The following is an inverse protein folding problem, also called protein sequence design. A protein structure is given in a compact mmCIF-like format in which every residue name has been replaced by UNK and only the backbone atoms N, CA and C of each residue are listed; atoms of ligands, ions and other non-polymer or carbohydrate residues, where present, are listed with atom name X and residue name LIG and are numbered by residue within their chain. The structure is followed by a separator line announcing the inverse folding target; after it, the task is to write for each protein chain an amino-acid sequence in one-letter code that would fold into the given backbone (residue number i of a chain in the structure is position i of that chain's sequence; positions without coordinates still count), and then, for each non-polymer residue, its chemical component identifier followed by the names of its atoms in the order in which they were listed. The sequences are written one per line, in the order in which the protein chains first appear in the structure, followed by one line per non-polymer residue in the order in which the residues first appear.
data_IF_928167865240
#
_entry.id   IF_928167865240
#
_cell.length_a   1.000
_cell.length_b   1.000
_cell.length_c   1.000
_cell.angle_alpha   90.00
_cell.angle_beta   90.00
_cell.angle_gamma   90.00
#
_symmetry.space_group_name_H-M   'P 1'
#
loop_
_entity.id
_entity.type
_entity.pdbx_description
1 polymer ?
#
# COMPACT_ATOMS: atom_id res chain seq x y z
N UNK A 1 -8.51 -10.57 -3.75
CA UNK A 1 -9.82 -9.87 -3.30
C UNK A 1 -10.03 -8.35 -3.46
N UNK A 2 -11.24 -7.65 -3.04
CA UNK A 2 -11.36 -6.42 -3.16
C UNK A 2 -11.05 -5.51 -1.89
N UNK A 3 -10.62 -4.84 -1.50
CA UNK A 3 -10.67 -3.80 -0.28
C UNK A 3 -11.79 -3.10 -0.35
N UNK A 4 -11.74 -2.57 1.10
CA UNK A 4 -12.97 -1.43 1.48
C UNK A 4 -12.87 -0.01 0.90
N UNK A 5 -13.60 0.81 0.94
CA UNK A 5 -13.28 2.05 0.46
C UNK A 5 -12.56 2.53 1.74
N UNK A 6 -12.83 2.35 2.82
CA UNK A 6 -12.23 2.59 3.99
C UNK A 6 -10.86 2.55 4.22
N UNK A 7 -10.64 1.43 3.90
CA UNK A 7 -9.03 0.49 4.07
C UNK A 7 -8.05 1.46 2.66
N UNK A 8 -8.95 1.59 1.05
CA UNK A 8 -8.22 1.83 0.28
C UNK A 8 -7.56 3.47 0.48
N UNK A 9 -8.64 4.31 0.98
CA UNK A 9 -8.34 5.77 1.41
C UNK A 9 -7.42 5.80 2.49
N UNK A 10 -7.21 5.03 3.51
CA UNK A 10 -6.36 5.05 4.42
C UNK A 10 -5.21 4.88 4.19
N UNK A 11 -4.63 3.64 3.39
CA UNK A 11 -3.63 3.73 2.73
C UNK A 11 -3.18 4.44 1.72
N UNK A 12 -4.05 5.34 0.95
CA UNK A 12 -3.55 6.15 -0.25
C UNK A 12 -2.94 7.17 1.00
N UNK A 13 -4.17 7.90 1.97
CA UNK A 13 -3.65 8.71 2.53
C UNK A 13 -2.31 8.46 3.52
N UNK A 14 -1.83 7.72 3.97
CA UNK A 14 -0.63 7.46 3.84
C UNK A 14 0.58 7.59 3.01
N UNK A 15 -0.03 7.01 1.82
CA UNK A 15 1.31 6.91 0.97
C UNK A 15 1.61 8.20 0.05
N UNK A 16 0.16 9.13 0.63
CA UNK A 16 0.55 10.69 -0.20
C UNK A 16 1.22 11.34 0.74
N UNK A 17 0.60 11.14 1.98
CA UNK A 17 2.04 11.90 3.48
C UNK A 17 3.95 11.27 3.21
N UNK A 18 4.30 9.96 2.59
CA UNK A 18 4.83 9.67 2.64
C UNK A 18 5.77 10.04 1.25
N UNK A 19 4.97 10.70 -0.06
CA UNK A 19 5.53 10.87 -0.70
C UNK A 19 5.94 12.51 -0.47
N UNK A 20 4.70 12.81 0.49
CA UNK A 20 5.52 14.79 0.67
C UNK A 20 6.69 14.77 1.42
N UNK A 21 6.99 13.85 2.34
CA UNK A 21 7.69 13.43 3.42
C UNK A 21 9.40 12.63 3.14
N UNK A 22 9.00 11.95 1.88
CA UNK A 22 10.37 11.17 1.65
C UNK A 22 10.63 11.75 0.13
N UNK A 23 11.06 12.47 -0.58
CA UNK A 23 11.37 12.78 -1.78
C UNK A 23 12.19 11.50 -3.08
N UNK A 24 12.37 10.63 -2.20
CA UNK A 24 12.61 9.56 -2.71
C UNK A 24 11.80 8.30 -3.22
N UNK A 25 10.89 8.02 -2.44
CA UNK A 25 9.34 8.08 -2.52
C UNK A 25 8.73 8.08 -3.60
N UNK A 26 8.23 9.82 -3.70
CA UNK A 26 7.62 10.17 -4.55
C UNK A 26 7.64 9.70 -5.95
N UNK A 27 8.33 10.20 -7.26
CA UNK A 27 8.69 9.63 -7.94
C UNK A 27 7.73 7.73 -7.91
N UNK A 28 8.23 6.84 -7.17
CA UNK A 28 7.56 6.22 -7.62
C UNK A 28 5.96 5.75 -7.15
N UNK A 29 5.42 6.77 -6.61
CA UNK A 29 3.91 6.52 -6.29
C UNK A 29 3.21 7.04 -7.60
N UNK A 30 4.09 7.81 -8.68
CA UNK A 30 3.81 8.51 -9.81
C UNK A 30 4.13 7.35 -11.23
N UNK A 31 4.47 6.28 -10.77
CA UNK A 31 4.97 5.21 -11.76
C UNK A 31 3.25 4.67 -12.35
N UNK A 32 3.30 4.63 -14.01
CA UNK A 32 2.26 4.59 -14.39
C UNK A 32 1.83 3.44 -14.73
N UNK A 33 2.07 2.12 -14.05
CA UNK A 33 1.69 0.90 -14.20
C UNK A 33 1.20 0.19 -12.61
N UNK A 34 1.51 1.55 -12.23
CA UNK A 34 1.09 1.41 -10.55
C UNK A 34 0.06 1.76 -10.01
N UNK A 35 -0.78 1.44 -9.03
CA UNK A 35 -2.19 1.94 -8.95
C UNK A 35 -2.58 1.46 -7.30
N UNK A 36 -3.49 2.38 -6.77
CA UNK A 36 -4.07 2.02 -5.67
C UNK A 36 -4.57 0.46 -5.07
N UNK A 37 -5.70 0.16 -6.25
CA UNK A 37 -6.27 -0.79 -6.14
C UNK A 37 -5.71 -2.00 -6.33
N UNK A 38 -4.57 -2.18 -7.26
CA UNK A 38 -3.57 -3.41 -7.17
C UNK A 38 -2.67 -3.70 -5.63
N UNK A 39 -2.70 -2.17 -5.59
CA UNK A 39 -1.42 -2.36 -4.35
C UNK A 39 -2.63 -2.74 -2.55
N UNK A 40 -4.10 -2.41 -2.84
CA UNK A 40 -4.52 -3.00 -1.71
C UNK A 40 -5.06 -4.85 -2.21
N UNK A 41 -4.87 -5.00 -3.76
CA UNK A 41 -4.87 -6.47 -3.75
C UNK A 41 -3.87 -7.00 -3.72
N UNK A 42 -2.75 -6.55 -3.05
CA UNK A 42 -1.25 -7.03 -2.85
C UNK A 42 -1.11 -7.65 -1.64
N UNK A 43 -1.68 -6.64 -0.67
CA UNK A 43 -1.57 -6.33 0.73
C UNK A 43 -2.28 -7.49 1.38
N UNK A 44 -3.81 -7.41 0.42
CA UNK A 44 -4.99 -8.40 1.00
C UNK A 44 -4.29 -10.10 0.59
N UNK A 45 -3.63 -10.55 -0.79
CA UNK A 45 -3.38 -11.32 -1.35
C UNK A 45 -2.09 -11.90 -0.16
N UNK A 46 -1.01 -10.93 0.06
CA UNK A 46 0.05 -11.04 0.81
C UNK A 46 -0.71 -11.30 2.68
N UNK A 47 -1.89 -10.90 3.24
CA UNK A 47 -1.75 -11.27 3.96
C UNK A 47 -2.36 -12.61 4.11
N UNK A 48 -3.72 -12.62 3.41
CA UNK A 48 -3.54 -14.38 2.93
C UNK A 48 -3.03 -15.24 2.91
N UNK A 49 -1.50 -14.77 2.17
CA UNK A 49 -0.63 -16.24 2.28
C UNK A 49 -0.06 -16.46 3.43
N UNK A 50 0.11 -15.34 4.31
CA UNK A 50 0.71 -15.44 5.67
C UNK A 50 -0.20 -16.32 6.75
N UNK A 51 -1.43 -16.80 6.44
CA UNK A 51 -2.29 -17.69 7.21
C UNK A 51 -2.67 -16.72 8.26
N UNK A 52 -1.97 -15.39 8.52
CA UNK A 52 -3.18 -14.23 9.40
C UNK A 52 -4.19 -13.50 8.98
N UNK A 53 -4.94 -13.25 9.90
CA UNK A 53 -6.38 -12.19 9.78
C UNK A 53 -5.81 -11.05 9.65
N UNK A 54 -4.58 -10.13 9.67
CA UNK A 54 -3.89 -9.13 9.79
C UNK A 54 -2.80 -8.82 10.44
N UNK A 55 -2.01 -7.98 9.99
CA UNK A 55 -1.21 -7.32 10.90
C UNK A 55 -1.06 -6.09 11.38
N UNK A 56 -0.10 -5.58 12.23
CA UNK A 56 -0.26 -4.27 12.47
C UNK A 56 -0.14 -2.94 11.93
N UNK A 57 -0.92 -1.92 12.06
CA UNK A 57 -0.83 -0.57 10.41
C UNK A 57 0.41 -0.52 10.13
N UNK A 58 1.81 -0.56 11.24
CA UNK A 58 3.40 -0.50 10.35
C UNK A 58 3.81 -1.12 9.27
N UNK A 59 3.03 -2.39 9.55
CA UNK A 59 3.37 -3.58 8.60
C UNK A 59 2.76 -3.47 7.59
N UNK A 60 1.40 -3.14 7.54
CA UNK A 60 0.40 -3.09 6.21
C UNK A 60 1.16 -1.58 5.66
N UNK A 61 1.38 -0.60 6.18
CA UNK A 61 1.70 0.52 5.50
C UNK A 61 3.29 0.04 4.81
N UNK A 62 4.33 -0.69 5.50
CA UNK A 62 5.46 -1.00 4.81
C UNK A 62 5.38 -1.68 3.78
N UNK A 63 4.42 -2.81 3.62
CA UNK A 63 3.48 -3.48 2.41
C UNK A 63 3.47 -2.35 1.40
N UNK A 64 2.96 -1.45 1.73
CA UNK A 64 2.39 -0.59 0.80
C UNK A 64 3.38 -0.30 0.43
N UNK A 65 4.08 0.61 0.78
CA UNK A 65 5.63 1.40 -0.10
C UNK A 65 6.16 0.44 -0.52
N UNK A 66 6.33 -0.82 -0.13
CA UNK A 66 6.96 -2.19 -1.18
C UNK A 66 6.52 -2.18 -2.04
N UNK A 67 4.87 -2.20 -2.33
CA UNK A 67 4.61 -2.47 -3.83
C UNK A 67 5.08 -1.45 -4.62
N UNK A 68 4.98 -0.08 -4.18
CA UNK A 68 5.26 0.88 -5.26
C UNK A 68 7.10 1.17 -5.41
N UNK A 69 7.47 0.41 -4.82
CA UNK A 69 9.39 0.73 -4.45
C UNK A 69 10.02 -0.46 -5.53
N UNK A 70 8.85 -1.77 -5.62
CA UNK A 70 9.09 -2.63 -6.79
C UNK A 70 8.86 -1.89 -7.92
#
# INVERSE_FOLDING_TARGET
MKGTEHFTRTIAEYLNQRAMTDPLFAPNLLKPNKNIEECITYILNEVQKSGCNGFDDDEIFSMAVHYYLK
#
